data_IF_625118120790
#
_entry.id   IF_625118120790
#
_cell.length_a   1.000
_cell.length_b   1.000
_cell.length_c   1.000
_cell.angle_alpha   90.00
_cell.angle_beta   90.00
_cell.angle_gamma   90.00
#
_symmetry.space_group_name_H-M   'P 1'
#
loop_
_entity.id
_entity.type
_entity.pdbx_description
1 polymer ?
#
# COMPACT_ATOMS: atom_id res chain seq x y z
N UNK A 1 -18.41 -34.09 2.23
CA UNK A 1 -17.55 -32.66 1.72
C UNK A 1 -17.02 -32.25 2.37
N UNK A 2 -15.53 -32.00 2.72
CA UNK A 2 -14.75 -30.77 4.00
C UNK A 2 -14.35 -30.46 3.28
N UNK A 3 -14.84 -28.98 3.82
CA UNK A 3 -14.45 -27.95 3.55
C UNK A 3 -13.03 -27.99 3.72
N UNK A 4 -12.15 -27.12 2.52
CA UNK A 4 -10.65 -27.24 2.55
C UNK A 4 -10.44 -26.27 3.68
N UNK A 5 -9.12 -26.00 4.78
CA UNK A 5 -9.17 -25.58 5.52
C UNK A 5 -8.96 -24.36 5.10
N UNK A 6 -8.45 -23.19 5.91
CA UNK A 6 -7.78 -21.93 5.62
C UNK A 6 -6.43 -21.80 4.98
N UNK A 7 -6.09 -21.61 3.96
CA UNK A 7 -4.90 -21.79 3.72
C UNK A 7 -3.86 -21.15 3.82
N UNK A 8 -2.44 -21.85 4.25
CA UNK A 8 -1.47 -21.33 5.16
C UNK A 8 -0.54 -20.23 4.18
N UNK A 9 -0.48 -18.98 4.94
CA UNK A 9 0.20 -17.83 3.99
C UNK A 9 1.68 -18.38 3.99
N UNK A 10 2.03 -18.84 2.94
CA UNK A 10 3.34 -19.53 2.29
C UNK A 10 3.84 -18.17 1.88
N UNK A 11 4.95 -18.01 2.56
CA UNK A 11 5.98 -17.30 2.23
C UNK A 11 6.91 -17.81 1.53
N UNK A 12 6.62 -17.05 0.08
CA UNK A 12 7.79 -17.48 -1.02
C UNK A 12 8.62 -16.94 -1.14
N UNK A 13 9.42 -16.71 -0.28
CA UNK A 13 11.22 -16.05 -0.40
C UNK A 13 11.33 -14.81 -1.58
N UNK A 14 11.17 -13.97 -1.27
CA UNK A 14 12.27 -12.93 -1.66
C UNK A 14 12.20 -11.83 -0.69
N UNK A 15 12.41 -12.11 0.42
CA UNK A 15 12.32 -10.59 1.49
C UNK A 15 11.36 -9.71 1.59
N UNK A 16 10.30 -10.04 0.75
CA UNK A 16 8.76 -9.01 0.61
C UNK A 16 7.92 -10.03 1.96
N UNK A 17 8.13 -9.64 2.92
CA UNK A 17 7.32 -10.76 4.03
C UNK A 17 5.99 -10.19 4.06
N UNK A 18 5.02 -10.81 5.68
CA UNK A 18 3.80 -10.21 5.47
C UNK A 18 3.24 -8.66 5.00
N UNK A 19 4.19 -8.12 4.51
CA UNK A 19 3.86 -6.80 3.79
C UNK A 19 3.11 -6.61 2.52
N UNK A 20 3.97 -7.83 1.36
CA UNK A 20 2.92 -8.42 0.23
C UNK A 20 1.74 -8.83 0.55
N UNK A 21 1.60 -9.69 1.79
CA UNK A 21 0.39 -10.30 2.03
C UNK A 21 -1.03 -8.85 2.18
N UNK A 22 -0.30 -8.19 3.27
CA UNK A 22 -1.29 -7.17 3.58
C UNK A 22 -1.99 -6.03 2.58
N UNK A 23 -1.08 -6.05 1.44
CA UNK A 23 -0.95 -4.78 0.11
C UNK A 23 -2.04 -5.61 -0.63
N UNK A 24 -1.58 -7.05 -0.67
CA UNK A 24 -2.65 -8.23 -1.49
C UNK A 24 -3.87 -7.99 -0.63
N UNK A 25 -4.37 -8.13 0.41
CA UNK A 25 -5.66 -8.63 1.42
C UNK A 25 -6.49 -7.10 1.16
N UNK A 26 -5.88 -5.87 1.16
CA UNK A 26 -6.29 -4.80 0.61
C UNK A 26 -6.84 -4.78 -0.52
N UNK A 27 -5.58 -4.73 -0.97
CA UNK A 27 -6.23 -4.41 -3.04
C UNK A 27 -7.54 -5.45 -2.95
N UNK A 28 -7.53 -6.86 -2.75
CA UNK A 28 -8.43 -7.68 -3.20
C UNK A 28 -9.95 -7.31 -2.61
N UNK A 29 -9.84 -6.93 -0.93
CA UNK A 29 -11.16 -6.31 -0.74
C UNK A 29 -11.67 -4.97 -1.04
N UNK A 30 -10.98 -4.09 -1.30
CA UNK A 30 -11.44 -2.75 -2.54
C UNK A 30 -11.96 -3.02 -3.81
N UNK A 31 -11.12 -4.25 -4.26
CA UNK A 31 -11.57 -4.92 -5.75
C UNK A 31 -13.25 -5.24 -5.35
N UNK A 32 -13.32 -6.61 -4.58
CA UNK A 32 -14.47 -7.22 -4.26
C UNK A 32 -15.92 -5.66 -4.54
N UNK A 33 -15.38 -5.08 -3.38
CA UNK A 33 -16.42 -4.09 -3.10
C UNK A 33 -16.85 -3.13 -4.26
N UNK A 34 -15.91 -2.75 -5.08
CA UNK A 34 -15.71 -1.61 -6.43
C UNK A 34 -16.63 -2.66 -7.49
N UNK A 35 -15.95 -4.31 -7.33
CA UNK A 35 -17.14 -4.74 -8.73
C UNK A 35 -18.28 -4.80 -7.92
N UNK A 36 -18.97 -4.78 -6.86
CA UNK A 36 -20.40 -4.88 -6.29
C UNK A 36 -20.94 -3.66 -6.49
N UNK A 37 -20.65 -2.71 -6.26
CA UNK A 37 -20.69 -1.02 -6.04
C UNK A 37 -20.67 -0.86 -7.79
N UNK A 38 -20.36 -1.64 -9.14
CA UNK A 38 -19.77 -0.82 -10.13
C UNK A 38 -19.50 0.09 -10.65
N UNK A 39 -18.46 0.93 -8.98
CA UNK A 39 -17.17 1.78 -9.41
C UNK A 39 -15.81 1.04 -9.50
N UNK A 40 -14.96 1.76 -10.18
CA UNK A 40 -13.70 1.83 -10.55
C UNK A 40 -12.50 2.63 -10.23
N UNK A 41 -12.33 2.55 -9.33
CA UNK A 41 -11.35 4.11 -8.78
C UNK A 41 -10.29 4.18 -9.86
N UNK A 42 -10.14 5.37 -10.71
CA UNK A 42 -9.49 5.39 -11.28
C UNK A 42 -7.99 6.40 -11.72
N UNK A 43 -8.27 6.51 -9.85
CA UNK A 43 -7.27 7.34 -9.03
C UNK A 43 -6.59 6.82 -7.86
N UNK A 44 -5.13 6.69 -7.69
CA UNK A 44 -4.91 6.37 -6.11
C UNK A 44 -5.43 7.26 -5.00
N UNK A 45 -5.85 8.32 -5.17
CA UNK A 45 -6.22 8.88 -4.21
C UNK A 45 -8.17 8.38 -4.06
N UNK A 46 -8.72 8.09 -5.06
CA UNK A 46 -10.35 7.38 -5.00
C UNK A 46 -9.60 5.93 -4.57
N UNK A 47 -8.67 5.58 -4.73
CA UNK A 47 -8.54 3.98 -4.13
C UNK A 47 -8.58 4.26 -3.14
N UNK A 48 -7.41 5.21 -1.88
CA UNK A 48 -7.34 5.45 -0.98
C UNK A 48 -8.40 6.01 0.21
N UNK A 49 -9.28 6.46 -0.63
CA UNK A 49 -10.46 6.77 0.33
C UNK A 49 -11.66 6.02 0.24
N UNK A 50 -11.48 4.94 -0.89
CA UNK A 50 -12.55 3.53 -0.35
C UNK A 50 -11.54 2.66 -0.06
N UNK A 51 -10.23 2.71 0.34
CA UNK A 51 -9.69 1.75 1.23
C UNK A 51 -9.91 1.81 2.99
N UNK A 52 -9.88 3.27 2.95
CA UNK A 52 -10.41 4.14 4.37
C UNK A 52 -11.65 3.91 4.92
N UNK A 53 -12.74 4.08 4.10
CA UNK A 53 -13.82 3.33 4.17
C UNK A 53 -14.42 1.97 4.39
N UNK A 54 -13.40 1.02 4.10
CA UNK A 54 -13.88 -0.24 3.60
C UNK A 54 -12.86 -1.06 4.60
N UNK A 55 -11.70 -0.60 4.96
CA UNK A 55 -10.49 -1.24 5.74
C UNK A 55 -10.57 0.07 7.33
N UNK A 56 -11.50 -0.35 8.31
CA UNK A 56 -11.43 0.84 9.46
C UNK A 56 -10.52 0.27 9.88
N UNK A 57 -10.04 -0.78 10.48
CA UNK A 57 -9.01 -0.85 11.11
C UNK A 57 -7.70 -0.90 10.76
N UNK A 58 -7.19 -0.12 9.74
CA UNK A 58 -5.79 0.10 9.21
C UNK A 58 -5.49 1.86 9.27
N UNK A 59 -4.68 2.31 9.47
CA UNK A 59 -4.20 3.57 8.98
C UNK A 59 -3.51 3.45 7.71
N UNK A 60 -4.11 4.37 7.06
CA UNK A 60 -3.31 4.35 5.11
C UNK A 60 -3.26 5.84 5.25
N UNK A 61 -1.82 6.03 4.74
CA UNK A 61 -1.74 7.24 4.44
C UNK A 61 -1.52 7.19 2.72
N UNK A 62 -1.63 8.39 2.23
CA UNK A 62 -1.59 8.66 0.85
C UNK A 62 -0.86 10.34 0.92
N UNK A 63 0.40 9.81 -0.18
CA UNK A 63 1.33 10.89 -0.12
C UNK A 63 1.37 11.24 -1.79
N UNK A 64 1.34 12.81 -2.43
CA UNK A 64 1.18 12.82 -3.42
C UNK A 64 2.75 12.72 -4.23
N UNK A 65 2.98 12.89 -5.23
CA UNK A 65 3.73 12.76 -6.07
C UNK A 65 4.80 14.00 -5.78
N UNK A 66 4.00 15.41 -5.42
CA UNK A 66 4.79 16.27 -5.31
C UNK A 66 5.52 16.67 -4.02
N UNK A 67 4.19 15.75 -3.32
CA UNK A 67 5.22 15.80 -1.74
C UNK A 67 6.28 14.61 -1.66
N UNK A 68 6.15 13.62 -2.60
CA UNK A 68 7.44 12.68 -2.58
C UNK A 68 8.19 13.41 -2.98
N UNK A 69 8.68 14.02 -4.13
CA UNK A 69 9.66 14.70 -4.52
C UNK A 69 10.09 15.89 -3.75
N UNK A 70 9.33 16.92 -3.30
CA UNK A 70 9.48 17.81 -3.06
C UNK A 70 10.81 17.02 -0.92
N UNK A 71 10.39 15.86 -0.89
CA UNK A 71 10.96 15.57 0.63
C UNK A 71 12.05 14.30 -0.30
N UNK A 72 12.26 13.78 -0.94
CA UNK A 72 13.34 13.52 -1.60
C UNK A 72 14.54 14.65 -1.80
N UNK A 73 14.21 15.88 -2.52
CA UNK A 73 14.84 16.82 -3.15
C UNK A 73 15.75 17.09 -1.46
N UNK A 74 14.89 17.84 -0.45
CA UNK A 74 15.46 17.31 0.99
C UNK A 74 16.43 16.70 1.36
N UNK A 75 15.89 15.64 1.18
CA UNK A 75 16.94 14.33 1.79
C UNK A 75 18.29 14.03 0.65
N UNK A 76 18.18 14.37 -0.19
CA UNK A 76 19.30 14.72 -1.26
C UNK A 76 20.34 15.67 -0.96
N UNK A 77 19.70 17.13 -0.72
CA UNK A 77 20.46 18.11 -0.17
C UNK A 77 21.35 18.18 1.73
N UNK A 78 20.53 16.90 2.21
CA UNK A 78 21.54 16.74 3.48
C UNK A 78 22.07 15.75 3.30
N UNK A 79 21.99 15.06 2.60
CA UNK A 79 23.32 13.70 1.70
C UNK A 79 24.39 14.34 1.35
N UNK A 80 24.30 15.05 0.72
CA UNK A 80 25.14 15.92 -0.33
C UNK A 80 26.18 16.31 0.95
N UNK A 81 25.45 17.33 2.05
CA UNK A 81 25.93 18.28 2.98
C UNK A 81 27.05 17.12 3.92
N UNK A 82 26.65 16.20 4.15
CA UNK A 82 27.27 15.53 4.88
C UNK A 82 28.16 14.29 4.40
N UNK A 83 28.14 14.34 2.88
CA UNK A 83 29.39 13.87 2.31
C UNK A 83 30.70 14.76 1.94
N UNK A 84 30.43 16.04 2.58
CA UNK A 84 31.70 16.74 2.34
C UNK A 84 31.94 17.63 4.00
N UNK A 85 31.48 16.36 4.60
CA UNK A 85 32.45 16.12 6.29
C UNK A 85 33.57 15.39 5.93
N UNK A 86 33.98 14.75 5.34
CA UNK A 86 34.96 13.49 5.45
C UNK A 86 36.01 13.78 4.60
#
# INVERSE_FOLDING_TARGET
>A
MRYPQPGIFSATSHGKGCIDGIGGTITRRVREVSRARKVDPRTLLEFTNDVKKICTGINILYESEEQIEAVKAKLDEMWVTNGQEI
#
